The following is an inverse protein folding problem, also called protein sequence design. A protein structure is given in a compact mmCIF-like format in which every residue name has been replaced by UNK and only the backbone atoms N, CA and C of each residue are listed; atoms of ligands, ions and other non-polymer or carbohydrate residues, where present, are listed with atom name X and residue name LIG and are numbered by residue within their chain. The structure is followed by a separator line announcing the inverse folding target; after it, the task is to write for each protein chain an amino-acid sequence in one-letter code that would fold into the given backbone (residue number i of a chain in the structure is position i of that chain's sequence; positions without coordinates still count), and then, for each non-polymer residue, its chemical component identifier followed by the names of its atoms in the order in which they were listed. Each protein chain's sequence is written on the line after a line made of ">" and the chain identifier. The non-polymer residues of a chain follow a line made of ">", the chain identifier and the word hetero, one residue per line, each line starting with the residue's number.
data_IF_415985144116
#
_entry.id   IF_415985144116
#
_cell.length_a   1.000
_cell.length_b   1.000
_cell.length_c   1.000
_cell.angle_alpha   90.00
_cell.angle_beta   90.00
_cell.angle_gamma   90.00
#
_symmetry.space_group_name_H-M   'P 1'
#
loop_
_entity.id
_entity.type
_entity.pdbx_description
1 polymer ?
#
# COMPACT_ATOMS: atom_id res chain seq x y z
N UNK A 1 18.78 -25.49 13.30
CA UNK A 1 18.06 -24.57 13.40
C UNK A 1 17.82 -24.18 11.77
N UNK A 2 16.72 -24.80 11.31
CA UNK A 2 16.57 -24.40 9.77
C UNK A 2 16.74 -22.49 9.78
N UNK A 3 17.32 -22.31 8.83
CA UNK A 3 17.42 -20.84 8.19
C UNK A 3 15.91 -19.97 7.81
N UNK A 4 15.55 -19.25 9.11
CA UNK A 4 14.38 -18.09 8.72
C UNK A 4 14.64 -17.37 7.54
N UNK A 5 15.81 -17.39 6.99
CA UNK A 5 15.46 -16.56 5.79
C UNK A 5 14.64 -16.95 4.73
N UNK A 6 14.25 -17.82 3.90
CA UNK A 6 13.77 -18.60 2.81
C UNK A 6 12.32 -17.51 2.37
N UNK A 7 11.52 -17.16 3.67
CA UNK A 7 10.25 -17.13 3.43
C UNK A 7 9.78 -15.29 3.36
N UNK A 8 10.58 -14.56 2.62
CA UNK A 8 10.82 -12.96 2.26
C UNK A 8 10.75 -13.42 0.62
N UNK A 9 9.29 -14.31 0.80
CA UNK A 9 8.50 -14.57 -0.74
C UNK A 9 8.41 -13.35 -1.38
N UNK A 10 9.43 -13.18 -2.61
CA UNK A 10 9.73 -12.28 -3.74
C UNK A 10 8.17 -12.15 -4.25
N UNK A 11 8.34 -11.05 -4.82
CA UNK A 11 6.56 -10.39 -5.36
C UNK A 11 6.79 -9.93 -6.62
N UNK A 12 6.19 -10.35 -7.28
CA UNK A 12 6.34 -9.97 -8.87
C UNK A 12 5.40 -8.72 -8.85
N UNK A 13 5.55 -7.57 -9.20
CA UNK A 13 4.84 -6.50 -9.67
C UNK A 13 4.80 -6.37 -11.33
N UNK A 14 3.57 -6.52 -11.54
CA UNK A 14 3.13 -6.43 -12.86
C UNK A 14 2.58 -4.99 -13.32
N UNK A 15 3.51 -4.09 -14.13
CA UNK A 15 2.98 -2.57 -14.69
C UNK A 15 2.28 -2.82 -15.80
N UNK A 16 0.99 -2.22 -15.62
CA UNK A 16 0.33 -2.04 -17.12
C UNK A 16 -0.64 -0.78 -17.06
N UNK A 17 -0.45 0.10 -18.50
CA UNK A 17 -0.87 0.92 -18.71
C UNK A 17 -2.38 1.30 -18.08
N UNK A 18 -2.65 2.05 -17.49
CA UNK A 18 -3.59 2.83 -16.97
C UNK A 18 -4.86 3.06 -17.94
N UNK A 19 -4.35 3.54 -19.52
CA UNK A 19 -5.14 3.20 -20.45
C UNK A 19 -5.57 2.07 -20.97
N UNK A 20 -5.16 0.95 -21.51
CA UNK A 20 -5.21 0.27 -21.96
C UNK A 20 -6.61 -0.38 -22.03
N UNK A 21 -6.85 -0.90 -22.99
CA UNK A 21 -8.30 -1.51 -23.39
C UNK A 21 -8.74 -2.14 -22.33
N UNK A 22 -9.78 -2.85 -21.74
CA UNK A 22 -10.34 -4.06 -20.91
C UNK A 22 -9.70 -5.14 -21.26
N UNK A 23 -9.38 -5.42 -22.34
CA UNK A 23 -9.20 -7.05 -23.17
C UNK A 23 -7.35 -7.07 -22.81
N UNK A 24 -7.18 -5.83 -23.19
CA UNK A 24 -6.02 -5.94 -22.74
C UNK A 24 -5.45 -6.31 -21.24
N UNK A 25 -6.27 -5.76 -20.22
CA UNK A 25 -6.10 -5.84 -18.47
C UNK A 25 -6.26 -6.88 -18.26
N UNK A 26 -7.42 -7.63 -19.02
CA UNK A 26 -8.15 -8.83 -18.31
C UNK A 26 -6.68 -9.86 -18.67
N UNK A 27 -5.93 -9.64 -20.57
CA UNK A 27 -5.13 -10.89 -20.94
C UNK A 27 -3.77 -10.54 -19.52
N UNK A 28 -3.73 -9.53 -19.18
CA UNK A 28 -2.68 -9.36 -18.11
C UNK A 28 -2.77 -9.88 -16.85
N UNK A 29 -4.06 -9.89 -16.32
CA UNK A 29 -4.65 -10.70 -15.67
C UNK A 29 -4.46 -12.30 -15.25
N UNK A 30 -4.94 -12.72 -16.75
CA UNK A 30 -4.33 -14.17 -17.28
C UNK A 30 -2.94 -14.91 -16.89
N UNK A 31 -1.92 -13.40 -17.27
CA UNK A 31 -0.88 -13.59 -17.27
C UNK A 31 -0.09 -13.71 -16.25
N UNK A 32 -0.33 -12.74 -15.15
CA UNK A 32 -0.12 -12.68 -14.10
C UNK A 32 -0.30 -14.25 -13.12
N UNK A 33 -1.95 -14.42 -13.37
CA UNK A 33 -2.07 -15.65 -12.60
C UNK A 33 -1.28 -17.02 -13.42
N UNK A 34 -0.72 -16.92 -14.93
CA UNK A 34 -0.33 -17.77 -15.09
C UNK A 34 1.78 -17.84 -14.72
N UNK A 35 2.38 -16.49 -14.52
CA UNK A 35 3.20 -16.53 -13.99
C UNK A 35 3.41 -16.76 -12.65
N UNK A 36 2.05 -16.28 -11.57
CA UNK A 36 2.46 -16.80 -10.41
C UNK A 36 2.22 -18.32 -10.01
N UNK A 37 1.43 -19.13 -10.43
CA UNK A 37 1.49 -20.77 -10.58
C UNK A 37 3.24 -21.18 -10.91
N UNK A 38 3.43 -20.70 -12.03
CA UNK A 38 5.14 -21.04 -12.72
C UNK A 38 5.86 -20.67 -11.50
N UNK A 39 5.76 -19.29 -10.98
CA UNK A 39 7.03 -18.82 -10.35
C UNK A 39 6.53 -19.71 -8.99
N UNK A 40 5.66 -19.56 -8.55
CA UNK A 40 5.48 -20.06 -6.74
C UNK A 40 5.58 -18.65 -6.61
N UNK A 41 5.53 -17.84 -6.80
CA UNK A 41 5.37 -16.87 -5.94
C UNK A 41 4.11 -15.66 -6.75
N UNK A 42 3.61 -14.74 -5.81
CA UNK A 42 2.69 -13.93 -5.64
C UNK A 42 2.72 -13.23 -7.04
N UNK A 43 1.98 -12.71 -8.19
CA UNK A 43 2.21 -11.94 -8.91
C UNK A 43 1.05 -10.45 -8.49
N UNK A 44 1.17 -9.63 -8.83
CA UNK A 44 -0.07 -8.41 -8.26
C UNK A 44 0.34 -7.50 -9.63
N UNK A 45 -0.92 -6.80 -10.03
CA UNK A 45 -0.72 -5.76 -11.33
C UNK A 45 -0.92 -4.69 -10.54
N UNK A 46 -0.22 -3.89 -10.93
CA UNK A 46 -0.19 -1.95 -10.71
C UNK A 46 -0.75 -2.12 -12.13
N UNK A 47 -1.76 -1.08 -12.40
CA UNK A 47 -2.57 -0.59 -13.76
C UNK A 47 -2.31 1.45 -13.41
N UNK A 48 -1.03 1.64 -14.20
CA UNK A 48 -0.21 2.83 -13.86
C UNK A 48 -0.55 3.68 -15.28
N UNK A 49 -0.22 5.21 -15.06
CA UNK A 49 -0.11 5.82 -16.28
C UNK A 49 0.95 5.46 -16.93
N UNK A 50 1.09 5.46 -18.11
CA UNK A 50 2.48 4.92 -18.40
C UNK A 50 3.57 6.11 -18.40
N UNK A 51 2.90 7.31 -18.52
CA UNK A 51 3.96 9.01 -18.03
C UNK A 51 4.78 8.85 -16.90
N UNK A 52 3.87 8.30 -15.80
CA UNK A 52 4.25 8.07 -14.44
C UNK A 52 5.33 6.96 -14.63
N UNK A 53 6.08 6.17 -15.66
CA UNK A 53 6.43 4.99 -15.04
C UNK A 53 8.22 5.10 -14.76
N UNK A 54 8.81 6.47 -15.23
CA UNK A 54 10.04 6.64 -14.41
C UNK A 54 10.06 6.91 -13.33
N UNK A 55 9.23 7.47 -12.50
CA UNK A 55 8.77 7.81 -11.20
C UNK A 55 8.71 6.10 -10.45
N UNK A 56 8.33 5.00 -11.11
CA UNK A 56 8.28 4.16 -10.23
C UNK A 56 9.03 2.91 -10.39
N UNK A 57 10.21 3.67 -11.50
CA UNK A 57 11.13 2.86 -11.96
C UNK A 57 12.10 2.70 -11.24
N UNK A 58 12.45 3.63 -9.90
CA UNK A 58 13.61 3.21 -8.88
C UNK A 58 12.73 2.31 -7.61
N UNK A 59 11.86 2.07 -8.10
CA UNK A 59 10.81 0.75 -6.90
C UNK A 59 10.90 -0.57 -7.81
N UNK A 60 10.99 -0.78 -9.05
CA UNK A 60 11.01 -2.01 -9.97
C UNK A 60 11.96 -2.30 -10.07
N UNK A 61 13.32 -1.80 -10.39
CA UNK A 61 14.56 -2.18 -10.90
C UNK A 61 15.69 -3.13 -10.40
N UNK A 62 15.05 -2.80 -8.77
CA UNK A 62 16.18 -3.29 -7.83
C UNK A 62 15.61 -4.88 -7.23
N UNK A 63 16.23 -6.14 -8.46
CA UNK A 63 15.94 -7.39 -7.92
C UNK A 63 16.60 -7.42 -6.36
N UNK A 64 16.91 -8.99 -5.94
CA UNK A 64 16.82 -9.28 -4.81
C UNK A 64 18.02 -8.85 -3.57
N UNK A 65 18.96 -8.74 -4.89
CA UNK A 65 20.53 -8.09 -4.19
C UNK A 65 21.20 -6.53 -4.23
N UNK A 66 19.87 -5.59 -4.62
CA UNK A 66 20.00 -4.16 -4.55
C UNK A 66 19.19 -3.39 -3.77
N UNK A 67 18.58 -3.87 -2.79
CA UNK A 67 17.56 -3.31 -2.13
C UNK A 67 17.88 -2.13 -1.55
N UNK A 68 19.20 -2.57 -0.42
CA UNK A 68 20.35 -1.26 0.17
C UNK A 68 20.22 0.17 0.36
N UNK A 69 19.89 0.68 -0.96
CA UNK A 69 20.00 2.02 -1.04
C UNK A 69 18.33 2.90 -0.88
N UNK A 70 17.39 2.28 -1.53
CA UNK A 70 16.04 2.44 -0.84
C UNK A 70 15.22 0.88 -0.15
N UNK A 71 15.30 0.80 0.88
CA UNK A 71 14.65 -0.33 1.44
C UNK A 71 13.57 -0.23 1.06
N UNK A 72 12.75 -0.53 0.23
CA UNK A 72 11.89 -0.73 0.57
C UNK A 72 11.43 -0.96 1.82
N UNK A 73 10.49 0.00 2.39
CA UNK A 73 10.46 -0.01 4.17
C UNK A 73 10.13 -1.68 4.11
N UNK A 74 11.26 -2.27 5.04
CA UNK A 74 10.35 -3.84 5.48
C UNK A 74 9.08 -3.89 6.43
N UNK A 75 7.63 -4.31 5.63
CA UNK A 75 6.51 -4.99 5.96
C UNK A 75 6.42 -4.98 7.81
N UNK A 76 6.91 -3.45 8.05
CA UNK A 76 6.43 -3.73 9.58
C UNK A 76 5.08 -2.95 9.53
N UNK A 77 4.40 -3.12 9.03
CA UNK A 77 2.80 -2.85 9.73
C UNK A 77 3.07 -2.75 10.70
N UNK A 78 2.65 -1.25 11.32
CA UNK A 78 1.75 -0.77 12.75
C UNK A 78 1.08 -1.74 13.55
N UNK A 79 0.77 -2.92 13.15
CA UNK A 79 0.31 -4.30 13.40
C UNK A 79 1.58 -4.69 14.81
N UNK A 80 2.49 -4.23 14.64
CA UNK A 80 3.32 -4.17 16.08
C UNK A 80 3.16 -3.29 16.89
N UNK A 81 2.53 -1.91 16.55
CA UNK A 81 2.27 -0.93 17.71
C UNK A 81 1.51 -1.03 18.39
N UNK A 82 1.05 -0.95 19.75
CA UNK A 82 -0.41 -1.32 20.81
C UNK A 82 -1.21 -0.22 19.80
N UNK A 83 -2.31 -0.99 19.86
CA UNK A 83 -3.98 -0.03 19.14
C UNK A 83 -4.47 1.14 20.23
N UNK A 84 -4.27 1.97 19.76
CA UNK A 84 -4.31 3.04 20.84
C UNK A 84 -6.09 3.79 20.68
N UNK A 85 -6.63 3.78 21.81
CA UNK A 85 -8.17 4.81 21.89
C UNK A 85 -8.13 6.59 22.43
N UNK A 86 -8.88 6.77 21.92
CA UNK A 86 -8.87 8.48 22.42
C UNK A 86 -9.87 8.15 23.99
N UNK A 87 -10.14 9.13 24.33
CA UNK A 87 -10.64 9.12 25.96
C UNK A 87 -12.51 8.91 25.66
N UNK A 88 -12.97 9.60 24.21
CA UNK A 88 -14.07 8.95 23.14
C UNK A 88 -14.67 8.12 22.80
N UNK A 89 -13.53 6.61 22.95
CA UNK A 89 -13.65 5.28 22.63
C UNK A 89 -13.22 5.59 20.95
N UNK A 90 -13.00 6.49 20.44
CA UNK A 90 -12.08 6.59 18.76
C UNK A 90 -10.42 5.82 18.61
N UNK A 91 -10.67 5.51 17.69
CA UNK A 91 -8.98 5.04 17.39
C UNK A 91 -8.07 6.20 17.49
N UNK A 92 -7.15 6.53 18.57
CA UNK A 92 -5.79 7.41 17.99
C UNK A 92 -4.99 7.27 17.18
N UNK A 93 -5.03 7.46 16.11
CA UNK A 93 -4.28 7.19 15.03
C UNK A 93 -2.77 7.87 15.01
N UNK A 94 -2.99 9.45 15.30
CA UNK A 94 -1.75 10.02 15.44
C UNK A 94 -0.74 9.46 17.08
N UNK A 95 -1.14 8.76 17.79
CA UNK A 95 -0.68 8.19 18.53
C UNK A 95 0.12 7.22 18.12
N UNK A 96 -0.85 6.49 17.01
CA UNK A 96 -0.45 5.19 16.45
C UNK A 96 0.71 5.57 15.86
N UNK A 97 0.61 6.03 15.27
CA UNK A 97 1.52 6.66 13.71
C UNK A 97 3.14 7.19 14.76
N UNK A 98 2.56 7.81 15.64
CA UNK A 98 3.76 8.47 16.37
C UNK A 98 4.36 7.11 16.99
N UNK A 99 4.10 6.44 17.68
CA UNK A 99 4.45 5.19 18.63
C UNK A 99 5.35 4.11 17.38
N UNK A 100 4.57 4.11 16.23
CA UNK A 100 5.16 3.39 14.81
C UNK A 100 6.72 3.66 14.58
N UNK A 101 6.50 5.27 14.13
CA UNK A 101 7.87 6.00 14.12
C UNK A 101 8.90 6.32 15.23
N UNK A 102 8.32 5.73 16.08
CA UNK A 102 9.63 5.86 17.74
C UNK A 102 10.25 4.99 17.88
N UNK A 103 9.44 3.27 17.35
CA UNK A 103 9.70 1.48 17.13
C UNK A 103 10.33 1.70 15.68
N UNK A 104 10.31 2.39 14.57
CA UNK A 104 11.48 2.49 13.04
C UNK A 104 12.48 3.05 13.88
N UNK A 105 12.53 3.84 15.19
CA UNK A 105 13.94 4.59 14.82
C UNK A 105 14.97 3.52 15.98
N UNK A 106 14.38 2.88 16.16
CA UNK A 106 15.03 1.81 17.72
C UNK A 106 15.08 0.67 16.78
N UNK A 107 15.11 0.36 15.20
CA UNK A 107 15.29 -0.58 14.79
C UNK A 107 14.10 -1.55 14.41
N UNK A 108 12.68 -0.95 14.29
CA UNK A 108 11.86 -0.75 13.79
C UNK A 108 10.93 -2.10 14.60
N UNK A 109 9.37 -2.37 14.32
CA UNK A 109 8.88 -2.78 15.43
C UNK A 109 9.20 -4.54 14.77
N UNK A 110 8.66 -5.03 15.29
CA UNK A 110 8.73 -6.50 15.75
C UNK A 110 8.01 -7.20 14.58
N UNK A 111 8.65 -7.88 13.01
CA UNK A 111 7.63 -8.70 12.43
C UNK A 111 6.59 -9.61 13.24
N UNK A 112 5.03 -9.39 12.71
CA UNK A 112 4.43 -10.46 13.40
C UNK A 112 4.12 -11.47 11.94
N UNK A 113 4.91 -12.72 11.84
CA UNK A 113 4.73 -13.60 11.07
C UNK A 113 4.61 -13.02 9.36
N UNK A 114 4.09 -14.56 8.53
CA UNK A 114 4.13 -13.38 7.35
C UNK A 114 2.61 -12.67 7.03
N UNK A 115 2.89 -11.65 6.30
CA UNK A 115 1.32 -10.67 6.08
C UNK A 115 0.40 -11.34 5.18
N UNK A 116 -0.41 -11.52 5.60
CA UNK A 116 -1.46 -12.16 4.55
C UNK A 116 -1.70 -10.62 3.55
N UNK A 117 -2.13 -11.16 2.35
CA UNK A 117 -2.20 -9.82 1.48
C UNK A 117 -3.34 -9.24 1.53
N UNK A 118 -3.70 -8.17 1.69
CA UNK A 118 -5.03 -7.25 2.08
C UNK A 118 -4.82 -7.32 0.56
N UNK A 119 -6.45 -7.67 0.01
CA UNK A 119 -6.86 -8.03 -1.13
C UNK A 119 -8.30 -6.98 -1.08
N UNK A 120 -8.54 -5.74 -2.64
CA UNK A 120 -9.49 -5.35 -2.82
C UNK A 120 -10.75 -6.36 -3.48
N UNK A 121 -11.80 -5.83 -3.24
CA UNK A 121 -12.79 -6.58 -3.96
C UNK A 121 -12.65 -7.08 -5.96
N UNK A 122 -12.85 -7.84 -6.13
CA UNK A 122 -12.70 -8.21 -7.77
C UNK A 122 -14.33 -7.94 -8.54
N UNK A 123 -14.45 -6.71 -8.70
CA UNK A 123 -15.27 -5.99 -9.65
C UNK A 123 -16.45 -5.33 -8.61
N UNK A 124 -17.60 -4.56 -9.17
CA UNK A 124 -18.08 -3.88 -8.90
C UNK A 124 -19.53 -4.66 -8.05
N UNK A 125 -18.93 -5.10 -6.99
CA UNK A 125 -20.19 -6.36 -6.10
C UNK A 125 -20.11 -5.44 -5.16
N UNK A 126 -21.70 -4.67 -5.08
CA UNK A 126 -22.09 -4.01 -3.67
C UNK A 126 -22.21 -4.80 -2.25
N UNK A 127 -21.93 -5.91 -2.21
CA UNK A 127 -21.26 -6.47 -0.57
C UNK A 127 -20.25 -6.82 -0.46
N UNK A 128 -19.20 -6.16 -1.73
CA UNK A 128 -18.23 -6.01 -1.37
C UNK A 128 -17.51 -4.84 -0.53
N UNK A 129 -18.38 -4.12 -0.22
CA UNK A 129 -18.14 -2.78 1.04
C UNK A 129 -17.98 -3.44 2.55
N UNK A 130 -17.02 -2.91 3.15
CA UNK A 130 -16.85 -2.66 4.05
C UNK A 130 -18.41 -1.63 4.95
N UNK A 131 -18.84 -1.99 6.34
CA UNK A 131 -19.48 -1.25 6.82
C UNK A 131 -18.86 0.11 6.99
N UNK A 132 -20.28 1.48 6.83
CA UNK A 132 -19.97 2.49 6.51
C UNK A 132 -19.06 2.79 8.02
N UNK A 133 -19.09 2.91 8.78
CA UNK A 133 -18.22 2.71 10.47
C UNK A 133 -16.96 2.60 9.82
N UNK A 134 -16.11 1.61 9.26
CA UNK A 134 -15.36 1.04 9.17
C UNK A 134 -14.86 1.83 7.77
N UNK A 135 -15.39 2.26 7.06
CA UNK A 135 -14.86 2.92 5.47
C UNK A 135 -14.77 4.69 6.59
N UNK A 136 -15.35 4.95 7.15
CA UNK A 136 -15.28 6.22 7.82
C UNK A 136 -14.22 6.46 8.99
N UNK A 137 -13.82 5.17 9.39
CA UNK A 137 -12.80 4.85 10.48
C UNK A 137 -11.36 5.01 9.71
N UNK A 138 -11.41 4.54 8.42
CA UNK A 138 -10.41 4.42 7.61
C UNK A 138 -9.81 5.34 6.99
N UNK A 139 -10.98 5.95 6.19
CA UNK A 139 -10.67 7.14 5.91
C UNK A 139 -9.68 8.50 6.95
N UNK A 140 -10.80 8.51 7.64
CA UNK A 140 -10.13 9.64 9.11
C UNK A 140 -8.96 9.02 9.53
N UNK A 141 -8.47 7.84 9.77
CA UNK A 141 -7.04 7.27 9.68
C UNK A 141 -6.00 7.83 8.77
N UNK A 142 -6.47 7.83 7.62
CA UNK A 142 -5.55 8.32 6.37
C UNK A 142 -5.59 9.77 6.56
N UNK A 143 -6.82 10.59 6.50
CA UNK A 143 -6.40 11.82 6.79
C UNK A 143 -5.49 12.54 8.10
N UNK A 144 -5.81 12.00 9.24
CA UNK A 144 -4.91 12.27 10.44
C UNK A 144 -3.24 11.71 10.47
N UNK A 145 -2.98 10.80 9.67
CA UNK A 145 -1.63 10.77 9.39
C UNK A 145 -1.02 11.04 8.57
N UNK A 146 -1.46 11.52 7.15
CA UNK A 146 -0.93 12.05 6.28
C UNK A 146 -1.52 13.46 5.44
N UNK A 147 -2.09 13.80 6.09
CA UNK A 147 -3.08 14.97 5.73
C UNK A 147 -3.67 14.90 3.94
N UNK A 148 -4.17 13.95 3.56
CA UNK A 148 -4.21 13.26 2.23
C UNK A 148 -5.86 13.61 2.27
N UNK A 149 -6.51 14.27 1.50
CA UNK A 149 -7.75 14.11 1.62
C UNK A 149 -8.56 12.69 0.86
N UNK A 150 -9.62 12.07 1.69
CA UNK A 150 -9.87 10.89 1.13
C UNK A 150 -11.64 11.06 0.85
N UNK A 151 -12.32 10.16 0.10
CA UNK A 151 -13.62 10.10 -0.55
C UNK A 151 -13.71 8.34 -1.08
N UNK A 152 -15.15 8.35 -0.70
CA UNK A 152 -15.72 7.10 -0.74
C UNK A 152 -15.76 6.59 -2.26
N UNK A 153 -15.18 5.68 -2.77
CA UNK A 153 -15.21 4.90 -4.42
C UNK A 153 -15.94 3.94 -4.76
N UNK A 154 -15.90 3.13 -5.58
CA UNK A 154 -16.57 1.73 -5.94
C UNK A 154 -16.64 0.78 -4.41
N UNK A 155 -17.76 0.37 -4.53
CA UNK A 155 -17.84 -1.35 -2.76
C UNK A 155 -16.79 -1.33 -3.18
N UNK A 156 -16.17 -1.40 -1.58
CA UNK A 156 -14.99 -2.01 -1.02
C UNK A 156 -13.68 -1.34 -1.29
N UNK A 157 -13.72 -0.18 -1.83
CA UNK A 157 -12.25 0.71 -2.26
C UNK A 157 -12.51 1.83 -1.48
N UNK A 158 -11.52 2.75 -0.72
CA UNK A 158 -11.76 4.11 -0.80
C UNK A 158 -10.17 4.93 -1.56
N UNK A 159 -10.83 6.07 -1.97
CA UNK A 159 -9.98 7.29 -3.04
C UNK A 159 -9.12 7.92 -2.26
N UNK A 160 -8.30 8.24 -2.59
CA UNK A 160 -7.34 8.95 -1.70
C UNK A 160 -6.87 9.93 -2.99
N UNK A 161 -7.03 11.44 -2.88
CA UNK A 161 -6.36 12.23 -3.53
C UNK A 161 -5.29 12.82 -3.42
N UNK A 162 -4.33 12.51 -4.33
CA UNK A 162 -2.85 12.87 -4.46
C UNK A 162 -2.22 14.01 -4.94
N UNK A 163 -1.54 14.81 -5.17
CA UNK A 163 -1.04 15.92 -5.44
C UNK A 163 -0.98 15.78 -6.98
N UNK A 164 -0.52 14.79 -7.45
CA UNK A 164 -0.04 14.41 -8.93
C UNK A 164 -0.11 12.69 -9.08
N UNK A 165 -0.54 12.84 -10.29
CA UNK A 165 -0.53 11.34 -11.00
C UNK A 165 0.87 10.38 -10.84
N UNK A 166 2.08 11.22 -10.63
CA UNK A 166 3.21 10.58 -10.37
C UNK A 166 3.17 10.05 -8.68
N UNK A 167 2.69 10.57 -7.92
CA UNK A 167 2.75 10.84 -6.38
C UNK A 167 1.89 9.42 -6.71
N UNK A 168 0.91 9.39 -7.30
CA UNK A 168 -0.27 8.38 -7.11
C UNK A 168 0.10 7.00 -7.83
N UNK A 169 0.89 7.02 -8.50
CA UNK A 169 1.78 6.25 -9.23
C UNK A 169 2.28 5.21 -8.04
N UNK A 170 3.40 6.43 -7.72
CA UNK A 170 4.20 5.70 -6.76
C UNK A 170 4.06 5.01 -5.25
N UNK A 171 3.05 5.80 -4.93
CA UNK A 171 2.22 5.19 -4.08
C UNK A 171 1.39 4.00 -4.41
N UNK A 172 0.84 3.73 -5.21
CA UNK A 172 0.13 2.58 -5.67
C UNK A 172 1.35 1.18 -5.88
N UNK A 173 2.91 1.72 -6.38
CA UNK A 173 3.81 0.60 -6.52
C UNK A 173 3.71 -0.16 -4.70
N UNK A 174 4.42 1.36 -4.15
CA UNK A 174 4.87 1.12 -2.84
C UNK A 174 3.97 0.58 -1.72
N UNK A 175 2.95 0.40 -2.07
CA UNK A 175 1.47 -0.04 -1.37
C UNK A 175 1.34 -1.43 -1.36
N UNK A 176 1.72 -2.08 -3.10
CA UNK A 176 1.34 -3.28 -2.95
C UNK A 176 2.62 -3.98 -2.74
N UNK A 177 4.08 -3.31 -2.58
CA UNK A 177 5.13 -3.79 -2.18
C UNK A 177 5.04 -4.49 -0.48
N UNK A 178 4.21 -3.63 0.11
CA UNK A 178 3.46 -4.09 1.44
C UNK A 178 2.59 -4.17 1.77
N UNK A 179 2.32 -5.36 0.80
CA UNK A 179 1.13 -6.59 0.37
C UNK A 179 -0.27 -6.08 0.58
N UNK A 180 -0.72 -4.59 0.93
CA UNK A 180 -1.75 -4.06 0.76
C UNK A 180 -2.23 -4.14 -0.93
N UNK A 181 -3.65 -3.84 -2.05
CA UNK A 181 -4.11 -4.13 -2.79
C UNK A 181 -4.22 -2.59 -3.03
N UNK A 182 -3.79 -2.12 -4.22
CA UNK A 182 -3.91 -0.59 -4.52
C UNK A 182 -4.14 -0.46 -6.11
N UNK A 183 -5.07 0.66 -6.82
CA UNK A 183 -5.07 1.31 -7.98
C UNK A 183 -5.17 2.34 -8.32
N UNK A 184 -4.65 3.20 -9.70
CA UNK A 184 -4.69 4.56 -9.87
C UNK A 184 -5.73 4.96 -10.56
N UNK A 185 -5.91 5.94 -10.80
CA UNK A 185 -7.35 6.64 -11.70
C UNK A 185 -6.52 7.92 -11.58
N UNK A 186 -5.78 7.92 -12.50
CA UNK A 186 -5.27 9.98 -12.62
C UNK A 186 -4.55 10.19 -11.67
N UNK A 187 -4.80 11.19 -10.80
CA UNK A 187 -4.48 11.49 -9.57
C UNK A 187 -5.15 10.83 -8.27
N UNK A 188 -6.51 9.85 -8.43
CA UNK A 188 -6.95 8.78 -7.47
C UNK A 188 -6.11 7.78 -7.23
N UNK A 189 -5.50 8.01 -5.99
CA UNK A 189 -4.90 6.39 -5.38
C UNK A 189 -6.04 5.79 -4.64
N UNK A 190 -6.71 4.43 -5.05
CA UNK A 190 -7.30 3.58 -4.52
C UNK A 190 -6.85 2.65 -3.43
N UNK A 191 -7.32 2.05 -2.13
CA UNK A 191 -7.24 1.29 -0.91
C UNK A 191 -8.58 0.30 -1.00
N UNK A 192 -7.85 -0.90 -0.40
CA UNK A 192 -8.93 -1.81 -0.14
C UNK A 192 -9.86 -1.22 1.29
N UNK A 193 -11.24 -1.48 1.11
CA UNK A 193 -11.70 -1.27 2.54
C UNK A 193 -12.92 -2.54 2.07
N UNK A 194 -12.73 -3.46 2.25
CA UNK A 194 -13.61 -4.92 2.35
C UNK A 194 -14.57 -5.23 3.10
N UNK A 195 -15.23 -6.59 2.77
CA UNK A 195 -15.99 -6.40 4.11
C UNK A 195 -15.16 -7.37 4.84
N UNK A 196 -16.04 -7.37 5.97
CA UNK A 196 -14.61 -7.85 7.63
C UNK A 196 -13.57 -7.23 7.86
N UNK A 197 -13.65 -6.37 7.08
CA UNK A 197 -12.32 -5.18 7.78
C UNK A 197 -12.39 -5.07 9.17
N UNK A 198 -11.35 -5.29 10.54
CA UNK A 198 -11.55 -5.03 11.18
C UNK A 198 -10.43 -3.82 12.00
N UNK A 199 -10.95 -2.93 12.80
CA UNK A 199 -9.93 -1.66 13.30
C UNK A 199 -8.53 -2.28 13.66
N UNK A 200 -8.37 -2.76 14.12
CA UNK A 200 -7.60 -3.46 15.38
C UNK A 200 -6.50 -4.40 13.96
N UNK A 201 -6.73 -4.46 12.97
CA UNK A 201 -6.13 -5.39 12.11
C UNK A 201 -6.17 -5.08 10.62
N UNK A 202 -6.99 -5.18 9.77
CA UNK A 202 -6.76 -4.58 8.27
C UNK A 202 -6.91 -3.07 8.04
N UNK A 203 -8.23 -2.29 9.09
CA UNK A 203 -7.73 -0.96 8.85
C UNK A 203 -6.84 -0.21 9.28
N UNK A 204 -5.87 -0.75 10.67
CA UNK A 204 -4.64 -0.56 11.00
C UNK A 204 -3.90 -0.70 9.97
N UNK A 205 -3.58 -1.87 9.53
CA UNK A 205 -2.48 -2.19 8.62
C UNK A 205 -2.86 -0.95 7.20
N UNK A 206 -4.51 -0.73 6.59
CA UNK A 206 -4.46 -0.13 5.20
C UNK A 206 -3.71 1.64 5.83
N UNK A 207 -4.29 2.31 7.07
CA UNK A 207 -3.61 3.61 7.33
C UNK A 207 -2.08 3.61 7.57
N UNK A 208 -1.55 2.17 8.09
CA UNK A 208 -0.26 1.96 8.71
C UNK A 208 0.80 2.47 6.81
N UNK A 209 0.22 1.57 5.90
CA UNK A 209 0.98 1.22 4.63
C UNK A 209 1.06 2.89 4.23
N UNK A 210 -0.81 3.14 3.84
CA UNK A 210 -0.16 4.17 3.50
C UNK A 210 0.47 5.46 4.27
N UNK A 211 0.33 5.33 5.27
CA UNK A 211 1.03 6.67 6.15
C UNK A 211 2.43 6.39 5.91
N UNK A 212 3.35 5.97 5.77
CA UNK A 212 4.50 4.81 6.15
C UNK A 212 5.31 5.39 4.65
N UNK A 213 4.22 4.65 3.77
CA UNK A 213 4.32 5.21 2.06
C UNK A 213 4.58 6.53 1.48
N UNK A 214 3.19 7.28 2.05
CA UNK A 214 3.13 9.16 2.32
C UNK A 214 4.35 9.60 2.84
N UNK A 215 5.15 9.51 4.13
CA UNK A 215 6.20 9.41 4.45
C UNK A 215 7.84 9.25 3.90
N UNK A 216 7.76 7.99 3.12
CA UNK A 216 8.99 7.85 2.46
C UNK A 216 8.57 8.84 0.50
N UNK A 217 7.36 9.08 0.40
CA UNK A 217 7.32 10.10 -1.00
C UNK A 217 7.49 11.13 -0.59
N UNK A 218 7.68 11.77 0.77
CA UNK A 218 7.92 13.08 0.95
C UNK A 218 9.40 13.57 1.30
N UNK A 219 9.81 12.62 2.07
CA UNK A 219 11.74 12.35 1.79
C UNK A 219 12.48 12.31 0.53
N UNK A 220 11.54 11.46 0.28
CA UNK A 220 11.83 10.99 -1.61
C UNK A 220 12.06 12.33 -2.39
N UNK A 221 11.33 13.22 -2.34
CA UNK A 221 11.13 14.60 -3.03
C UNK A 221 12.31 15.88 -2.32
N UNK A 222 12.33 15.88 -1.29
CA UNK A 222 13.10 16.54 -0.94
C UNK A 222 14.93 16.34 -0.63
N UNK A 223 15.07 14.94 -1.04
CA UNK A 223 16.34 14.59 -1.46
C UNK A 223 16.87 14.78 -2.85
N UNK A 224 15.57 14.71 -3.64
CA UNK A 224 15.57 14.97 -5.08
C UNK A 224 15.76 17.00 -5.44
N UNK A 225 14.88 17.27 -4.36
CA UNK A 225 15.38 18.93 -4.31
C UNK A 225 16.90 19.03 -4.37
N UNK A 226 17.26 18.75 -3.00
CA UNK A 226 18.97 18.66 -2.28
C UNK A 226 19.72 18.44 -3.50
N UNK A 227 19.62 17.56 -4.21
CA UNK A 227 20.41 16.90 -5.53
C UNK A 227 20.66 17.78 -6.45
N UNK A 228 19.55 19.00 -6.86
CA UNK A 228 19.34 19.59 -7.90
C UNK A 228 20.18 21.28 -7.43
N UNK A 229 20.29 21.50 -6.08
CA UNK A 229 20.73 22.76 -5.16
C UNK A 229 22.24 23.14 -5.25
#
# INVERSE_FOLDING_TARGET
>A
MPDQMDDIAGRILLIVDASAPAAARAACDDAAATIAQRAGMPVTLAAVPIETLDAIQPVIRRGPGHIRELDPPSPAAMGSAPFAWRRDGRPDWGAMWTTFCDLALHGGPPQRGPLQALRGPSGGDPTAASSPEISAELQRGIEETTGLVTDPAEPGWIAITCASARMAAWLCATIILENVDARVEGTRLLVPAGPGFALEDQVKSVVTVVAKTHHYWREHLESARETRS
#
